data_IF_258357228081
#
_entry.id   IF_258357228081
#
_cell.length_a   1.000
_cell.length_b   1.000
_cell.length_c   1.000
_cell.angle_alpha   90.00
_cell.angle_beta   90.00
_cell.angle_gamma   90.00
#
_symmetry.space_group_name_H-M   'P 1'
#
loop_
_entity.id
_entity.type
_entity.pdbx_description
1 polymer ?
#
# COMPACT_ATOMS: atom_id res chain seq x y z
N UNK A 1 -14.90 24.00 18.87
CA UNK A 1 -13.79 23.42 18.26
C UNK A 1 -12.63 22.59 18.69
N UNK A 2 -12.63 22.94 19.85
CA UNK A 2 -11.47 21.89 20.67
C UNK A 2 -11.36 20.23 20.57
N UNK A 3 -12.37 19.95 21.02
CA UNK A 3 -12.65 18.23 21.38
C UNK A 3 -13.17 17.85 20.37
N UNK A 4 -13.99 18.65 19.06
CA UNK A 4 -13.73 18.06 17.48
C UNK A 4 -12.34 17.91 17.11
N UNK A 5 -11.55 18.86 17.43
CA UNK A 5 -9.82 18.76 16.63
C UNK A 5 -9.46 17.72 17.76
N UNK A 6 -9.45 17.70 18.73
CA UNK A 6 -9.11 16.60 19.94
C UNK A 6 -9.31 14.74 18.85
N UNK A 7 -10.49 14.87 18.91
CA UNK A 7 -10.71 13.28 18.30
C UNK A 7 -10.67 13.23 17.03
N UNK A 8 -10.51 14.15 16.12
CA UNK A 8 -9.82 14.00 14.74
C UNK A 8 -8.18 13.75 15.10
N UNK A 9 -7.95 14.28 15.69
CA UNK A 9 -6.21 13.79 15.58
C UNK A 9 -6.55 12.55 16.46
N UNK A 10 -6.74 12.26 17.72
CA UNK A 10 -6.90 10.82 18.17
C UNK A 10 -7.42 9.69 17.27
N UNK A 11 -8.20 9.91 16.24
CA UNK A 11 -8.61 8.89 15.29
C UNK A 11 -7.29 8.88 13.94
N UNK A 12 -6.57 9.91 13.52
CA UNK A 12 -5.76 10.05 12.67
C UNK A 12 -4.26 8.87 13.42
N UNK A 13 -4.04 9.00 14.94
CA UNK A 13 -2.87 8.67 15.55
C UNK A 13 -3.20 7.54 15.55
N UNK A 14 -4.23 6.69 16.03
CA UNK A 14 -4.55 5.23 16.64
C UNK A 14 -5.02 4.55 15.75
N UNK A 15 -6.24 5.01 14.72
CA UNK A 15 -7.01 4.44 14.11
C UNK A 15 -6.73 4.12 12.49
N UNK A 16 -5.82 5.35 12.00
CA UNK A 16 -5.11 5.61 10.52
C UNK A 16 -3.80 5.59 10.87
N UNK A 17 -3.72 4.49 11.77
CA UNK A 17 -2.30 4.09 11.63
C UNK A 17 -1.59 3.36 10.40
N UNK A 18 -0.15 3.58 9.49
CA UNK A 18 -0.01 2.79 8.77
C UNK A 18 -0.10 1.11 8.54
N UNK A 19 0.15 0.85 9.79
CA UNK A 19 -0.19 -0.88 10.08
C UNK A 19 -1.47 -1.30 9.66
N UNK A 20 -2.64 -0.47 10.24
CA UNK A 20 -3.90 -0.24 9.75
C UNK A 20 -3.98 0.04 8.12
N UNK A 21 -3.05 0.88 7.49
CA UNK A 21 -4.16 0.76 6.17
C UNK A 21 -2.80 -0.54 5.28
N UNK A 22 -2.00 -0.89 6.04
CA UNK A 22 -1.22 -2.13 5.03
C UNK A 22 -2.66 -3.30 5.30
N UNK A 23 -2.92 -3.58 7.00
CA UNK A 23 -4.08 -4.63 6.99
C UNK A 23 -5.14 -4.30 6.29
N UNK A 24 -6.05 -3.48 6.35
CA UNK A 24 -6.82 -3.02 5.08
C UNK A 24 -6.64 -3.15 3.62
N UNK A 25 -5.56 -2.81 3.21
CA UNK A 25 -5.08 -3.41 2.06
C UNK A 25 -5.15 -4.65 1.66
N UNK A 26 -4.79 -5.31 2.49
CA UNK A 26 -4.42 -6.91 2.22
C UNK A 26 -5.61 -7.50 2.22
N UNK A 27 -6.61 -7.41 3.60
CA UNK A 27 -8.47 -7.58 3.90
C UNK A 27 -9.06 -7.47 2.28
N UNK A 28 -8.89 -6.20 1.87
CA UNK A 28 -9.59 -5.92 0.69
C UNK A 28 -8.88 -6.75 -0.51
N UNK A 29 -8.05 -7.28 -0.99
CA UNK A 29 -7.36 -7.93 -2.19
C UNK A 29 -7.63 -9.29 -1.59
N UNK A 30 -7.51 -9.62 -0.77
CA UNK A 30 -7.99 -11.36 0.26
C UNK A 30 -9.54 -11.03 -0.35
N UNK A 31 -10.40 -10.54 0.16
CA UNK A 31 -11.58 -10.80 -0.22
C UNK A 31 -12.71 -10.64 -1.57
N UNK A 32 -11.75 -9.66 -1.83
CA UNK A 32 -12.25 -9.58 -3.69
C UNK A 32 -11.72 -10.69 -4.47
N UNK A 33 -9.91 -11.10 -4.02
CA UNK A 33 -9.79 -12.51 -4.86
C UNK A 33 -11.25 -13.68 -4.64
N UNK A 34 -11.32 -13.85 -3.75
CA UNK A 34 -12.80 -15.09 -3.54
C UNK A 34 -14.01 -14.86 -4.18
N UNK A 35 -14.04 -13.82 -5.13
CA UNK A 35 -15.38 -13.02 -6.29
C UNK A 35 -14.59 -13.61 -7.47
N UNK A 36 -13.42 -14.06 -7.57
CA UNK A 36 -12.51 -14.06 -9.14
C UNK A 36 -13.34 -15.50 -9.59
N UNK A 37 -14.18 -15.51 -10.50
CA UNK A 37 -14.95 -16.94 -11.18
C UNK A 37 -13.54 -17.42 -12.08
N UNK A 38 -12.59 -16.93 -12.25
CA UNK A 38 -11.45 -17.06 -13.72
C UNK A 38 -10.64 -17.57 -12.61
N UNK A 39 -9.73 -18.35 -12.86
CA UNK A 39 -7.83 -18.69 -12.82
C UNK A 39 -7.10 -17.73 -13.24
N UNK A 40 -6.34 -16.75 -12.37
CA UNK A 40 -5.64 -15.43 -12.91
C UNK A 40 -4.13 -16.38 -13.61
N UNK A 41 -4.21 -15.54 -14.70
CA UNK A 41 -3.27 -16.27 -15.21
C UNK A 41 -2.28 -14.95 -15.54
N UNK A 42 -0.73 -15.25 -15.49
CA UNK A 42 0.17 -14.20 -15.57
C UNK A 42 0.35 -13.29 -17.57
N UNK A 43 -0.09 -12.33 -17.81
CA UNK A 43 -0.70 -11.49 -18.77
C UNK A 43 0.87 -11.85 -19.61
N UNK A 44 1.07 -12.30 -21.24
CA UNK A 44 2.84 -12.05 -21.73
C UNK A 44 2.99 -10.61 -21.84
N UNK A 45 2.30 -9.47 -21.73
CA UNK A 45 2.71 -8.04 -21.63
C UNK A 45 3.16 -7.62 -20.01
N UNK A 46 2.98 -8.37 -18.50
CA UNK A 46 3.45 -7.99 -17.47
C UNK A 46 4.20 -7.72 -17.11
N UNK A 47 4.83 -6.76 -16.71
CA UNK A 47 6.05 -6.07 -15.96
C UNK A 47 6.07 -6.73 -14.80
N UNK A 48 7.54 -7.10 -14.34
CA UNK A 48 7.43 -7.16 -13.16
C UNK A 48 7.34 -6.41 -12.11
N UNK A 49 6.93 -6.26 -10.99
CA UNK A 49 7.16 -4.95 -9.75
C UNK A 49 7.97 -5.69 -8.81
N UNK A 50 9.08 -5.13 -8.81
CA UNK A 50 9.94 -5.25 -7.86
C UNK A 50 10.51 -3.43 -7.63
N UNK A 51 11.41 -3.34 -6.36
CA UNK A 51 11.65 -2.19 -6.05
C UNK A 51 12.26 -1.40 -6.18
N UNK A 52 12.98 -1.86 -7.38
CA UNK A 52 14.04 -1.35 -8.38
C UNK A 52 13.26 -0.78 -9.50
N UNK A 53 12.59 -1.67 -9.68
CA UNK A 53 11.15 -0.94 -11.20
C UNK A 53 10.30 -0.09 -10.47
N UNK A 54 9.99 -0.15 -8.77
CA UNK A 54 8.69 1.20 -8.35
C UNK A 54 10.20 2.58 -8.39
N UNK A 55 11.29 2.29 -8.23
CA UNK A 55 12.15 3.43 -7.73
C UNK A 55 12.72 4.15 -9.17
N UNK A 56 12.15 3.02 -10.48
CA UNK A 56 12.99 3.47 -11.64
C UNK A 56 12.82 5.10 -12.28
N UNK A 57 11.37 5.72 -11.79
CA UNK A 57 10.82 6.75 -12.42
C UNK A 57 11.78 7.80 -11.17
N UNK A 58 12.56 7.65 -10.17
CA UNK A 58 13.18 8.06 -8.66
C UNK A 58 14.36 8.48 -9.08
N UNK A 59 15.05 9.61 -8.29
CA UNK A 59 16.12 9.82 -8.56
C UNK A 59 16.65 10.27 -7.20
N UNK A 60 18.29 10.50 -6.78
CA UNK A 60 18.78 10.65 -5.51
C UNK A 60 18.23 9.91 -4.69
N UNK A 61 18.04 10.29 -3.35
CA UNK A 61 17.89 10.12 -1.95
C UNK A 61 16.75 8.76 -1.62
N UNK A 62 15.47 9.92 -2.42
CA UNK A 62 14.11 9.03 -2.82
C UNK A 62 14.42 7.45 -3.53
N UNK A 63 14.96 7.54 -4.74
CA UNK A 63 15.71 6.07 -4.98
C UNK A 63 15.70 5.09 -4.40
N UNK A 64 17.02 5.23 -3.58
CA UNK A 64 18.23 4.72 -2.47
C UNK A 64 16.96 3.96 -1.51
N UNK A 65 16.42 5.28 -1.12
CA UNK A 65 15.23 4.38 0.42
C UNK A 65 14.25 3.56 -0.40
N UNK A 66 13.68 3.40 -1.22
CA UNK A 66 12.58 3.13 -1.80
C UNK A 66 13.24 1.32 -2.58
N UNK A 67 14.92 1.31 -2.90
CA UNK A 67 15.41 0.10 -3.65
C UNK A 67 15.64 -0.58 -1.87
N UNK A 68 16.44 0.55 -0.56
CA UNK A 68 16.66 -0.63 0.78
C UNK A 68 15.53 -0.49 1.48
N UNK A 69 14.02 0.00 1.25
CA UNK A 69 12.66 -0.52 1.83
C UNK A 69 12.69 -1.83 1.24
N UNK A 70 13.21 -3.09 2.88
CA UNK A 70 12.21 -4.48 2.54
C UNK A 70 11.02 -4.69 3.41
#
# INVERSE_FOLDING_TARGET
AQEIGKAGSSFILNDLRMENVYDYMFHALTEYAKLLRYKPTIPSAAKPVCSESMASTESGRVKEFMIESK
#
